data_IF_747209825402
#
_entry.id   IF_747209825402
#
_cell.length_a   1.000
_cell.length_b   1.000
_cell.length_c   1.000
_cell.angle_alpha   90.00
_cell.angle_beta   90.00
_cell.angle_gamma   90.00
#
_symmetry.space_group_name_H-M   'P 1'
#
loop_
_entity.id
_entity.type
_entity.pdbx_description
1 polymer ?
#
# COMPACT_ATOMS: atom_id res chain seq x y z
N UNK A 1 15.13 5.58 11.42
CA UNK A 1 13.88 5.92 10.08
C UNK A 1 13.16 6.64 10.85
N UNK A 2 12.52 7.58 9.83
CA UNK A 2 12.02 8.78 10.15
C UNK A 2 10.09 8.19 10.45
N UNK A 3 9.57 8.34 11.07
CA UNK A 3 8.18 8.75 11.79
C UNK A 3 7.40 10.13 11.97
N UNK A 4 6.32 10.14 11.77
CA UNK A 4 5.65 11.24 12.61
C UNK A 4 5.49 11.35 14.35
N UNK A 5 5.19 12.68 14.56
CA UNK A 5 4.92 12.43 15.86
C UNK A 5 3.15 12.59 16.31
N UNK A 6 2.87 11.83 17.18
CA UNK A 6 1.72 11.82 17.85
C UNK A 6 0.45 12.83 17.16
N UNK A 7 1.07 14.21 17.12
CA UNK A 7 0.53 15.16 17.07
C UNK A 7 -0.04 15.65 15.44
N UNK A 8 1.49 15.25 14.51
CA UNK A 8 1.26 14.90 13.02
C UNK A 8 0.49 13.99 12.92
N UNK A 9 -0.03 12.61 13.41
CA UNK A 9 -0.53 11.24 12.70
C UNK A 9 -2.05 12.24 12.97
N UNK A 10 -2.12 12.59 14.70
CA UNK A 10 -3.81 13.59 14.64
C UNK A 10 -3.63 14.38 14.02
N UNK A 11 -3.50 14.88 13.32
CA UNK A 11 -3.43 15.86 11.62
C UNK A 11 -4.15 15.08 10.62
N UNK A 12 -2.79 14.51 10.09
CA UNK A 12 -3.49 13.70 9.07
C UNK A 12 -5.15 12.82 9.59
N UNK A 13 -5.11 12.05 10.78
CA UNK A 13 -6.14 11.47 11.29
C UNK A 13 -7.55 12.36 11.57
N UNK A 14 -7.41 13.54 11.72
CA UNK A 14 -8.88 14.82 11.47
C UNK A 14 -8.72 14.82 10.56
N UNK A 15 -8.17 14.70 9.17
CA UNK A 15 -7.95 15.15 7.77
C UNK A 15 -8.81 13.89 7.14
N UNK A 16 -9.34 12.59 7.63
CA UNK A 16 -10.22 11.56 6.97
C UNK A 16 -11.27 11.44 7.80
N UNK A 17 -12.50 11.37 6.79
CA UNK A 17 -13.71 11.18 7.60
C UNK A 17 -13.91 10.21 7.77
N UNK A 18 -14.61 10.21 9.06
CA UNK A 18 -15.31 8.59 9.52
C UNK A 18 -16.95 8.10 9.50
N UNK A 19 -17.14 7.37 8.52
CA UNK A 19 -17.84 7.18 8.11
C UNK A 19 -18.83 6.10 8.68
N UNK A 20 -19.73 5.94 10.14
CA UNK A 20 -20.27 4.66 10.54
C UNK A 20 -21.20 3.64 9.88
N UNK A 21 -21.03 2.54 9.92
CA UNK A 21 -22.35 1.86 9.87
C UNK A 21 -21.86 1.50 8.14
N UNK A 22 -20.63 1.76 7.47
CA UNK A 22 -20.44 1.61 5.97
C UNK A 22 -19.69 0.37 5.72
N UNK A 23 -19.45 -0.66 4.67
CA UNK A 23 -21.02 -0.53 3.53
C UNK A 23 -22.30 -1.66 4.56
N UNK A 24 -21.52 -1.77 5.52
CA UNK A 24 -22.28 -2.83 6.99
C UNK A 24 -22.50 -2.41 8.20
N UNK A 25 -23.76 -2.62 8.94
CA UNK A 25 -23.72 -1.76 10.54
C UNK A 25 -22.40 -2.69 10.79
N UNK A 26 -21.83 -1.54 11.52
CA UNK A 26 -20.56 -2.14 12.91
C UNK A 26 -19.43 -2.02 12.16
N UNK A 27 -19.73 -1.91 10.88
CA UNK A 27 -18.12 -1.13 10.27
C UNK A 27 -17.71 -0.22 10.15
N UNK A 28 -16.77 1.36 11.08
CA UNK A 28 -16.50 2.24 10.61
C UNK A 28 -15.79 2.33 9.50
N UNK A 29 -16.07 3.06 8.49
CA UNK A 29 -15.87 3.20 7.10
C UNK A 29 -14.31 4.05 7.47
N UNK A 30 -12.99 4.58 6.68
CA UNK A 30 -12.45 5.61 7.04
C UNK A 30 -11.96 5.71 5.43
N UNK A 31 -12.83 7.04 5.37
CA UNK A 31 -13.14 8.06 3.80
C UNK A 31 -11.46 8.82 3.70
N UNK A 32 -11.00 8.38 2.59
CA UNK A 32 -10.04 8.80 2.80
C UNK A 32 -9.70 10.15 1.45
N UNK A 33 -11.21 10.21 1.06
CA UNK A 33 -11.42 11.10 -0.20
C UNK A 33 -11.22 12.87 0.73
N UNK A 34 -11.21 13.31 2.07
CA UNK A 34 -11.68 13.99 2.25
C UNK A 34 -9.98 14.67 2.50
N UNK A 35 -9.06 13.86 3.18
CA UNK A 35 -7.53 13.27 2.59
C UNK A 35 -7.06 14.34 1.59
N UNK A 36 -7.46 13.50 0.72
CA UNK A 36 -7.04 13.66 -0.89
C UNK A 36 -7.68 15.02 -1.39
N UNK A 37 -8.80 15.30 -0.48
CA UNK A 37 -9.19 16.89 -0.93
C UNK A 37 -8.43 18.08 -0.22
N UNK A 38 -7.99 17.74 0.68
CA UNK A 38 -7.22 18.46 1.73
C UNK A 38 -5.79 19.18 0.94
N UNK A 39 -5.14 20.17 0.41
CA UNK A 39 -4.06 20.27 -0.25
C UNK A 39 -2.82 19.83 0.92
N UNK A 40 -3.19 20.76 1.89
CA UNK A 40 -2.12 21.10 3.03
C UNK A 40 -1.76 19.70 3.82
N UNK A 41 -2.97 18.60 4.31
CA UNK A 41 -2.98 17.57 4.76
C UNK A 41 -1.78 16.63 3.63
N UNK A 42 -2.74 16.60 2.41
CA UNK A 42 -1.40 15.61 1.18
C UNK A 42 -0.33 16.41 1.38
N UNK A 43 -0.13 17.51 1.01
CA UNK A 43 1.08 17.81 0.65
C UNK A 43 1.96 17.51 2.10
N UNK A 44 1.50 17.69 3.26
CA UNK A 44 2.15 16.86 4.02
C UNK A 44 2.57 15.68 4.25
N UNK A 45 1.56 15.10 3.85
CA UNK A 45 1.45 13.25 3.65
C UNK A 45 2.95 13.18 2.79
N UNK A 46 2.81 13.60 1.59
CA UNK A 46 3.39 13.25 0.78
C UNK A 46 5.62 13.41 0.79
N UNK A 47 5.41 14.97 1.71
CA UNK A 47 6.37 15.41 2.08
C UNK A 47 7.23 13.70 3.09
N UNK A 48 6.34 13.97 4.11
CA UNK A 48 6.54 12.60 4.77
C UNK A 48 7.10 11.41 4.35
N UNK A 49 6.44 11.08 3.36
CA UNK A 49 6.70 10.21 2.79
C UNK A 49 8.18 9.83 1.52
N UNK A 50 7.94 11.16 0.96
CA UNK A 50 9.42 11.49 -0.01
C UNK A 50 10.51 11.61 1.08
N UNK A 51 10.81 12.26 2.34
CA UNK A 51 11.96 11.97 3.00
C UNK A 51 12.15 10.85 3.84
N UNK A 52 11.04 10.18 4.03
CA UNK A 52 11.46 8.56 4.71
C UNK A 52 11.83 7.64 3.38
N UNK A 53 11.38 7.81 2.13
CA UNK A 53 12.14 6.54 1.64
C UNK A 53 13.46 6.98 0.22
N UNK A 54 13.27 8.72 0.36
CA UNK A 54 14.49 9.07 -0.61
C UNK A 54 15.81 7.95 -0.57
N UNK A 55 16.32 7.63 0.59
CA UNK A 55 18.13 7.21 0.70
C UNK A 55 17.50 5.17 1.06
N UNK A 56 16.49 5.34 0.63
CA UNK A 56 15.73 3.08 0.95
C UNK A 56 16.75 2.54 -0.83
N UNK A 57 16.67 3.12 -1.51
CA UNK A 57 17.57 2.71 -3.09
C UNK A 57 16.67 2.13 -3.71
N UNK A 58 15.51 2.36 -3.87
CA UNK A 58 14.36 1.47 -4.48
C UNK A 58 14.98 1.74 -5.89
N UNK A 59 14.06 0.82 -6.68
CA UNK A 59 14.57 0.68 -8.13
C UNK A 59 12.20 0.71 -8.67
N UNK A 60 11.68 0.27 -8.14
CA UNK A 60 10.16 0.13 -8.27
C UNK A 60 9.22 0.89 -6.79
N UNK A 61 8.51 1.27 -7.50
CA UNK A 61 6.81 1.35 -6.39
C UNK A 61 6.04 0.21 -6.98
N UNK A 62 5.26 -0.35 -6.20
CA UNK A 62 4.18 -1.02 -6.76
C UNK A 62 3.16 -0.80 -5.35
N UNK A 63 2.10 -0.84 -6.49
CA UNK A 63 0.69 0.13 -5.84
C UNK A 63 -0.18 -0.87 -6.40
N UNK A 64 -1.00 -1.45 -5.08
CA UNK A 64 -2.45 -2.28 -5.20
C UNK A 64 -3.42 -1.63 -5.71
N UNK A 65 -4.28 -2.11 -6.78
CA UNK A 65 -5.52 -1.77 -7.06
C UNK A 65 -6.57 -1.64 -5.71
N UNK A 66 -7.70 -0.63 -5.93
CA UNK A 66 -7.39 0.59 -6.54
C UNK A 66 -6.76 1.53 -6.00
N UNK A 67 -7.35 2.13 -4.53
CA UNK A 67 -6.74 2.84 -3.96
C UNK A 67 -4.95 3.63 -3.27
N UNK A 68 -4.23 2.05 -3.56
CA UNK A 68 -2.99 1.99 -3.65
C UNK A 68 -2.35 2.64 -4.70
N UNK A 69 -3.17 2.99 -5.97
CA UNK A 69 -2.51 3.36 -7.29
C UNK A 69 -2.40 5.10 -6.75
N UNK A 70 -3.10 5.64 -6.07
CA UNK A 70 -3.35 7.02 -5.60
C UNK A 70 -2.18 7.55 -4.88
N UNK A 71 -1.67 6.91 -4.21
CA UNK A 71 -0.64 7.36 -3.12
C UNK A 71 0.75 6.44 -3.48
N UNK A 72 0.70 5.58 -4.77
CA UNK A 72 2.07 5.10 -4.98
C UNK A 72 2.17 5.84 -6.19
N UNK A 73 1.16 6.49 -6.89
CA UNK A 73 1.34 6.94 -8.19
C UNK A 73 1.99 8.28 -7.81
N UNK A 74 1.77 9.26 -6.57
CA UNK A 74 2.23 9.87 -5.67
C UNK A 74 3.59 10.00 -5.22
N UNK A 75 3.99 9.17 -4.70
CA UNK A 75 5.50 8.67 -4.51
C UNK A 75 6.61 8.56 -5.16
N UNK A 76 5.63 7.75 -6.66
CA UNK A 76 6.69 7.70 -7.69
C UNK A 76 7.16 8.62 -8.20
N UNK A 77 6.22 9.81 -8.22
CA UNK A 77 6.40 11.36 -9.22
C UNK A 77 7.39 11.87 -8.08
N UNK A 78 7.07 11.99 -6.61
CA UNK A 78 7.98 12.24 -5.47
C UNK A 78 9.70 12.04 -5.82
N UNK A 79 9.86 10.44 -5.65
CA UNK A 79 10.85 10.70 -5.77
C UNK A 79 11.29 9.82 -7.27
N UNK A 80 10.59 10.51 -8.21
CA UNK A 80 11.51 10.12 -9.63
C UNK A 80 11.81 8.59 -9.88
N UNK A 81 10.69 8.06 -9.43
CA UNK A 81 10.93 6.20 -9.82
C UNK A 81 9.49 5.70 -10.45
N UNK A 82 9.80 4.32 -10.87
CA UNK A 82 8.94 3.91 -12.11
C UNK A 82 7.29 2.93 -11.31
N UNK A 83 6.04 3.27 -11.60
CA UNK A 83 5.23 2.67 -11.03
C UNK A 83 4.85 0.95 -11.90
N UNK A 84 4.72 0.46 -10.62
CA UNK A 84 4.14 -0.97 -10.78
C UNK A 84 2.90 -1.32 -10.38
N UNK A 85 2.15 -2.01 -11.49
CA UNK A 85 0.47 -2.18 -11.06
C UNK A 85 0.49 -3.20 -10.46
N UNK A 86 -0.46 -3.74 -9.54
CA UNK A 86 -0.74 -4.98 -8.93
C UNK A 86 -2.45 -4.61 -9.22
N UNK A 87 -2.75 -5.77 -9.40
CA UNK A 87 -4.09 -5.35 -9.88
C UNK A 87 -5.17 -6.49 -9.58
N UNK A 88 -6.56 -6.42 -9.82
CA UNK A 88 -7.43 -7.49 -9.79
C UNK A 88 -7.30 -8.48 -11.34
N UNK A 89 -8.16 -9.12 -11.07
CA UNK A 89 -8.02 -10.23 -12.24
C UNK A 89 -8.48 -9.52 -13.68
N UNK A 90 -7.63 -10.25 -14.86
CA UNK A 90 -8.12 -9.39 -16.14
C UNK A 90 -8.21 -8.26 -16.30
N UNK A 91 -7.79 -7.61 -15.48
CA UNK A 91 -7.10 -6.13 -15.99
C UNK A 91 -5.76 -5.86 -16.69
N UNK A 92 -5.16 -6.56 -16.57
CA UNK A 92 -3.51 -6.68 -17.30
C UNK A 92 -3.76 -7.22 -18.36
N UNK A 93 -3.16 -6.63 -19.71
CA UNK A 93 -3.86 -7.66 -21.14
C UNK A 93 -2.61 -8.20 -21.49
N UNK A 94 -1.68 -8.56 -20.35
CA UNK A 94 -0.89 -9.49 -21.03
C UNK A 94 -0.12 -10.53 -19.79
N UNK A 95 1.22 -11.45 -19.91
CA UNK A 95 1.38 -12.28 -19.30
C UNK A 95 1.57 -11.56 -17.92
N UNK A 96 0.77 -12.56 -17.04
CA UNK A 96 1.03 -12.25 -15.50
C UNK A 96 1.33 -13.28 -14.51
N UNK A 97 1.92 -13.29 -13.82
CA UNK A 97 1.78 -14.09 -12.53
C UNK A 97 0.35 -13.55 -11.37
N UNK A 98 -0.42 -14.83 -10.89
CA UNK A 98 -1.28 -14.43 -10.26
C UNK A 98 -1.47 -14.76 -8.07
N UNK A 99 -1.84 -14.42 -7.53
CA UNK A 99 -2.05 -15.12 -6.11
C UNK A 99 -3.17 -14.61 -5.56
N UNK A 100 -3.60 -15.72 -4.91
CA UNK A 100 -4.83 -15.72 -4.53
C UNK A 100 -4.87 -15.83 -3.13
N UNK A 101 -6.02 -15.07 -2.17
CA UNK A 101 -6.09 -15.37 -0.66
C UNK A 101 -7.20 -14.86 -0.21
N UNK A 102 -7.41 -15.37 0.94
CA UNK A 102 -8.60 -15.70 1.44
C UNK A 102 -8.79 -14.29 2.00
N UNK A 103 -10.57 -14.47 1.89
CA UNK A 103 -11.29 -12.88 2.32
C UNK A 103 -11.78 -13.76 3.86
N UNK A 104 -12.22 -13.28 4.08
CA UNK A 104 -13.37 -13.75 5.48
C UNK A 104 -14.98 -14.30 4.81
N UNK A 105 -15.17 -14.13 3.59
CA UNK A 105 -16.12 -15.09 3.13
C UNK A 105 -15.76 -15.04 1.60
N UNK A 106 -14.89 -16.13 1.23
CA UNK A 106 -14.62 -16.39 -0.34
C UNK A 106 -13.53 -16.27 -0.18
N UNK A 107 -12.50 -16.59 -1.60
CA UNK A 107 -11.50 -15.78 -1.75
C UNK A 107 -11.12 -14.76 -3.18
N UNK A 108 -10.29 -13.60 -3.20
CA UNK A 108 -10.20 -12.95 -3.92
C UNK A 108 -8.59 -13.28 -4.26
N UNK A 109 -8.11 -12.20 -5.70
CA UNK A 109 -6.94 -12.58 -6.37
C UNK A 109 -6.37 -11.33 -6.76
N UNK A 110 -5.32 -11.40 -7.03
CA UNK A 110 -4.27 -10.44 -7.79
C UNK A 110 -3.59 -10.72 -8.57
N UNK A 111 -2.83 -10.29 -9.57
CA UNK A 111 -2.28 -10.37 -10.63
C UNK A 111 -1.01 -8.81 -11.08
N UNK A 112 0.18 -9.86 -11.53
CA UNK A 112 1.38 -8.87 -11.88
C UNK A 112 1.53 -9.28 -13.02
N UNK A 113 2.30 -8.51 -14.01
CA UNK A 113 2.75 -8.89 -14.98
C UNK A 113 4.27 -9.32 -15.03
N UNK A 114 4.46 -10.18 -15.40
CA UNK A 114 6.09 -11.10 -15.85
C UNK A 114 7.03 -10.35 -15.97
N UNK A 115 7.01 -9.79 -16.81
CA UNK A 115 8.29 -8.71 -16.74
C UNK A 115 7.81 -7.32 -16.23
N UNK A 116 7.22 -7.00 -15.23
CA UNK A 116 6.95 -5.54 -14.24
C UNK A 116 8.26 -5.29 -13.75
N UNK A 117 9.04 -6.10 -13.41
CA UNK A 117 10.36 -5.41 -13.02
C UNK A 117 11.56 -5.57 -14.02
N UNK A 118 11.65 -5.61 -15.45
CA UNK A 118 12.34 -5.64 -16.33
C UNK A 118 13.30 -6.19 -16.30
N UNK A 119 13.21 -7.70 -15.70
CA UNK A 119 14.01 -8.57 -15.40
C UNK A 119 15.08 -7.93 -15.14
N UNK A 120 14.88 -6.98 -13.89
CA UNK A 120 16.35 -6.62 -13.01
C UNK A 120 16.31 -7.78 -11.85
N UNK A 121 17.20 -8.62 -11.95
CA UNK A 121 16.78 -9.30 -10.63
C UNK A 121 17.28 -8.71 -9.21
N UNK A 122 16.63 -8.96 -8.27
CA UNK A 122 16.40 -8.50 -6.88
C UNK A 122 16.04 -6.82 -6.51
N UNK A 123 15.64 -6.49 -8.26
CA UNK A 123 14.99 -5.24 -8.28
C UNK A 123 14.22 -4.44 -6.68
N UNK A 124 14.60 -3.69 -5.97
CA UNK A 124 14.38 -3.20 -4.70
C UNK A 124 12.62 -2.41 -4.86
N UNK A 125 11.54 -3.10 -4.38
CA UNK A 125 10.80 -2.98 -4.68
C UNK A 125 9.53 -2.03 -2.79
N UNK A 126 9.16 -0.77 -2.87
CA UNK A 126 8.21 -0.35 -2.00
C UNK A 126 6.65 -1.02 -2.55
N UNK A 127 5.92 -1.54 -1.92
CA UNK A 127 4.93 -2.08 -1.74
C UNK A 127 4.25 -0.94 -1.26
N UNK A 128 2.92 -0.05 -1.77
CA UNK A 128 2.02 0.57 -1.19
C UNK A 128 0.75 0.45 -1.30
N UNK A 129 -0.20 0.64 -0.67
CA UNK A 129 -1.53 0.62 -0.51
C UNK A 129 -2.37 1.46 0.71
N UNK A 130 -3.57 2.12 0.55
CA UNK A 130 -3.91 3.01 1.44
C UNK A 130 -4.65 2.39 3.11
N UNK A 131 -4.40 0.94 3.13
CA UNK A 131 -5.29 0.37 4.24
C UNK A 131 -4.46 -1.00 4.17
N UNK A 132 -4.20 -1.26 5.56
CA UNK A 132 -4.35 -2.86 5.67
C UNK A 132 -4.71 -3.27 6.73
N UNK A 133 -5.87 -4.25 6.52
CA UNK A 133 -6.80 -5.02 7.53
C UNK A 133 -6.11 -6.74 8.01
N UNK A 134 -6.97 -6.79 7.11
CA UNK A 134 -6.19 -8.80 7.37
C UNK A 134 -5.09 -8.93 6.97
N UNK A 135 -4.69 -8.07 6.22
CA UNK A 135 -3.22 -8.66 5.26
C UNK A 135 -3.37 -8.99 4.07
N UNK A 136 -4.61 -9.79 3.88
CA UNK A 136 -4.64 -11.04 2.57
C UNK A 136 -4.19 -10.19 1.59
N UNK A 137 -4.37 -9.38 0.72
CA UNK A 137 -4.20 -8.54 -0.39
C UNK A 137 -2.72 -8.13 -0.51
N UNK A 138 -2.01 -7.93 0.59
CA UNK A 138 -0.75 -7.30 0.95
C UNK A 138 0.20 -8.27 0.81
N UNK A 139 0.12 -9.63 1.78
CA UNK A 139 0.63 -10.50 1.73
C UNK A 139 0.56 -11.31 -0.02
N UNK A 140 -0.85 -11.13 -1.00
CA UNK A 140 -0.19 -11.88 -1.90
C UNK A 140 0.36 -10.62 -3.02
N UNK A 141 0.35 -9.66 -2.78
CA UNK A 141 0.62 -8.57 -3.47
C UNK A 141 2.37 -8.45 -3.10
N UNK A 142 3.01 -9.11 -1.73
CA UNK A 142 4.81 -9.53 -1.62
C UNK A 142 4.82 -10.90 -2.11
N UNK A 143 4.10 -11.32 -2.27
CA UNK A 143 4.39 -12.55 -2.96
C UNK A 143 4.70 -13.17 -4.27
N UNK A 144 3.53 -11.80 -5.15
CA UNK A 144 3.33 -11.99 -6.61
C UNK A 144 5.01 -11.21 -6.66
N UNK A 145 5.21 -10.06 -5.81
CA UNK A 145 6.74 -9.15 -5.93
C UNK A 145 8.08 -10.44 -6.22
N UNK A 146 7.59 -11.45 -4.94
CA UNK A 146 9.08 -12.28 -5.22
C UNK A 146 9.08 -13.51 -6.44
N UNK A 147 7.67 -13.53 -6.59
CA UNK A 147 7.68 -14.71 -7.53
C UNK A 147 8.00 -14.20 -8.98
N UNK A 148 8.14 -12.47 -9.13
CA UNK A 148 8.90 -12.16 -10.12
C UNK A 148 9.96 -11.59 -10.51
N UNK A 149 10.97 -11.75 -9.14
CA UNK A 149 12.26 -12.05 -9.46
C UNK A 149 12.61 -10.59 -8.54
N UNK A 150 11.90 -9.92 -8.12
CA UNK A 150 12.09 -8.47 -7.14
C UNK A 150 12.00 -8.89 -5.60
N UNK A 151 12.73 -7.65 -4.95
CA UNK A 151 12.52 -7.90 -2.98
C UNK A 151 11.68 -6.97 -3.15
N UNK A 152 10.64 -7.26 -2.35
CA UNK A 152 9.83 -6.34 -1.53
C UNK A 152 10.61 -5.85 0.13
N UNK A 153 11.34 -4.61 0.09
CA UNK A 153 12.23 -4.16 0.85
C UNK A 153 11.34 -3.05 1.93
N UNK A 154 10.15 -3.01 1.79
CA UNK A 154 9.08 -2.79 2.71
C UNK A 154 7.75 -2.56 2.19
N UNK A 155 6.61 -2.86 2.72
CA UNK A 155 5.13 -2.52 2.57
C UNK A 155 4.48 -1.22 3.60
N UNK A 156 4.23 -0.07 2.56
CA UNK A 156 4.01 1.01 3.45
C UNK A 156 1.82 1.16 3.17
N UNK A 157 1.59 1.85 4.30
CA UNK A 157 -0.13 1.83 4.34
C UNK A 157 -0.22 2.79 4.50
N UNK A 158 -1.29 3.42 4.24
CA UNK A 158 -1.56 4.82 4.97
C UNK A 158 -2.55 4.66 6.64
N UNK A 159 -2.79 3.64 6.52
CA UNK A 159 -3.93 3.10 7.71
C UNK A 159 -3.51 1.93 7.96
N UNK A 160 -3.47 1.51 9.45
CA UNK A 160 -3.13 0.09 9.52
C UNK A 160 -4.32 0.21 10.65
N UNK A 161 -5.59 -1.17 10.49
CA UNK A 161 -6.36 -1.21 11.16
C UNK A 161 -5.79 -2.81 11.89
N UNK A 162 -5.31 -2.34 13.58
CA UNK A 162 -4.35 -2.99 14.22
C UNK A 162 -5.35 -4.54 15.21
N UNK A 163 -6.67 -4.14 15.14
CA UNK A 163 -7.36 -5.21 15.68
C UNK A 163 -8.13 -6.29 14.52
N UNK A 164 -7.53 -5.98 12.99
CA UNK A 164 -7.68 -7.20 12.10
C UNK A 164 -6.06 -7.27 11.98
N UNK A 165 -5.15 -7.21 12.97
CA UNK A 165 -3.97 -8.27 12.70
C UNK A 165 -2.91 -8.53 11.65
N UNK A 166 -3.52 -7.45 10.50
CA UNK A 166 -2.93 -7.84 9.31
C UNK A 166 -1.39 -7.32 8.86
N UNK A 167 -1.06 -6.08 9.58
CA UNK A 167 0.41 -5.59 9.97
C UNK A 167 1.28 -6.89 10.39
N UNK A 168 0.94 -7.29 11.14
CA UNK A 168 1.74 -8.31 12.57
C UNK A 168 1.81 -9.52 11.26
N UNK A 169 1.22 -9.58 10.61
CA UNK A 169 1.29 -11.29 9.49
C UNK A 169 2.05 -10.80 8.21
N UNK A 170 2.32 -9.57 8.07
CA UNK A 170 3.08 -8.98 6.66
C UNK A 170 4.38 -8.64 7.17
N UNK A 171 4.37 -8.54 8.82
CA UNK A 171 5.91 -8.42 9.39
C UNK A 171 6.73 -9.61 9.55
N UNK A 172 6.33 -10.31 9.28
CA UNK A 172 6.72 -11.65 9.46
C UNK A 172 7.51 -12.23 7.92
N UNK A 173 7.40 -11.36 7.01
CA UNK A 173 7.44 -11.57 5.44
C UNK A 173 8.08 -10.14 5.17
N UNK A 174 8.45 -9.29 5.51
CA UNK A 174 9.32 -7.82 5.19
C UNK A 174 8.98 -6.71 6.21
N UNK A 175 9.42 -5.77 5.74
CA UNK A 175 9.41 -4.41 6.42
C UNK A 175 7.69 -4.18 6.87
N UNK A 176 7.17 -3.56 7.83
CA UNK A 176 5.91 -2.71 7.60
C UNK A 176 6.25 -1.15 7.77
N UNK A 177 5.59 -0.13 7.30
CA UNK A 177 5.46 1.07 7.92
C UNK A 177 3.92 1.53 7.59
N UNK A 178 3.02 1.87 8.94
CA UNK A 178 1.80 2.79 8.52
C UNK A 178 2.07 4.39 9.38
N UNK A 179 1.67 5.08 8.31
CA UNK A 179 1.75 6.35 8.79
C UNK A 179 0.73 6.81 9.85
N UNK A 180 -0.35 5.55 9.70
CA UNK A 180 -1.88 5.69 11.11
C UNK A 180 -2.16 4.42 11.27
N UNK A 181 -2.19 4.86 12.79
CA UNK A 181 -2.29 3.09 13.27
C UNK A 181 -3.41 3.36 14.40
N UNK A 182 -4.70 2.89 13.59
CA UNK A 182 -6.06 2.80 13.98
C UNK A 182 -6.79 1.35 14.88
#
# INVERSE_FOLDING_TARGET
>A
MIKLTQEEQKYLLDSIRIIPDFPKKGIIFRDITTLLNNKEALNFLLKHLKERYKDYNLDFIAGTESRGFIFASMICAKLNLPFVLIRKPGKLPFETFSCEYDLEYGSDKVELHKDAFKNIQNARVLLVDDLIATGGTAIASYELIQKAGAKCVEACFLINLKDLNGANKLEKLTSVYSVLEI
#
